data_IF_712004291296
#
_entry.id   IF_712004291296
#
_cell.length_a   1.000
_cell.length_b   1.000
_cell.length_c   1.000
_cell.angle_alpha   90.00
_cell.angle_beta   90.00
_cell.angle_gamma   90.00
#
_symmetry.space_group_name_H-M   'P 1'
#
loop_
_entity.id
_entity.type
_entity.pdbx_description
1 polymer ?
#
# COMPACT_ATOMS: atom_id res chain seq x y z
N UNK A 1 20.46 24.07 27.67
CA UNK A 1 20.45 23.04 27.88
C UNK A 1 19.09 22.69 29.02
N UNK A 2 18.42 22.20 29.06
CA UNK A 2 17.51 22.74 29.62
C UNK A 2 18.10 21.20 30.98
N UNK A 3 18.09 21.67 32.20
CA UNK A 3 18.26 20.44 32.90
C UNK A 3 17.01 20.15 32.84
N UNK A 4 17.00 18.46 33.90
CA UNK A 4 15.78 17.43 34.67
C UNK A 4 14.83 18.24 35.44
N UNK A 5 13.97 19.04 35.84
CA UNK A 5 13.35 19.39 37.16
C UNK A 5 13.45 18.25 37.74
N UNK A 6 13.85 18.45 38.81
CA UNK A 6 14.43 17.40 40.15
C UNK A 6 12.68 16.63 40.51
N UNK A 7 11.82 17.47 40.47
CA UNK A 7 10.61 17.25 41.23
C UNK A 7 9.50 16.45 40.12
N UNK A 8 9.87 15.96 39.06
CA UNK A 8 9.22 15.34 37.64
C UNK A 8 9.84 13.90 37.34
N UNK A 9 8.81 12.94 38.10
CA UNK A 9 9.72 11.54 37.08
C UNK A 9 9.68 11.44 35.84
N UNK A 10 10.91 10.81 35.57
CA UNK A 10 11.51 10.51 34.57
C UNK A 10 11.10 8.89 33.93
N UNK A 11 10.32 9.53 32.52
CA UNK A 11 9.49 8.77 32.13
C UNK A 11 10.02 8.26 30.29
N UNK A 12 9.81 7.45 30.38
CA UNK A 12 10.54 7.06 28.58
C UNK A 12 9.42 6.67 27.87
N UNK A 13 9.55 7.24 26.40
CA UNK A 13 8.16 7.53 24.80
C UNK A 13 7.75 6.61 24.84
N UNK A 14 6.30 6.29 25.16
CA UNK A 14 5.34 5.79 24.23
C UNK A 14 5.36 5.91 22.99
N UNK A 15 5.86 4.76 22.11
CA UNK A 15 6.90 5.17 20.89
C UNK A 15 5.24 4.62 20.18
N UNK A 16 4.94 4.75 18.77
CA UNK A 16 3.38 4.33 18.10
C UNK A 16 4.36 4.57 16.13
N UNK A 17 4.34 4.16 15.58
CA UNK A 17 3.48 4.20 14.01
C UNK A 17 2.86 4.43 13.39
N UNK A 18 2.48 4.91 12.99
CA UNK A 18 0.90 5.91 12.01
C UNK A 18 1.39 4.96 10.69
N UNK A 19 0.60 4.67 9.90
CA UNK A 19 0.32 4.25 8.47
C UNK A 19 0.25 5.32 8.02
N UNK A 20 0.16 5.85 6.47
CA UNK A 20 -0.65 6.80 5.77
C UNK A 20 -1.50 6.75 5.48
N UNK A 21 -2.02 8.07 5.50
CA UNK A 21 -3.52 8.40 5.96
C UNK A 21 -4.31 7.71 4.03
N UNK A 22 -5.67 7.50 4.44
CA UNK A 22 -6.18 6.94 3.82
C UNK A 22 -6.22 7.96 1.91
N UNK A 23 -6.75 8.77 2.26
CA UNK A 23 -6.96 9.91 1.37
C UNK A 23 -4.82 10.07 0.55
N UNK A 24 -4.34 10.40 1.26
CA UNK A 24 -2.91 10.30 0.69
C UNK A 24 -2.65 8.95 -0.15
N UNK A 25 -3.25 8.24 -0.07
CA UNK A 25 -2.88 6.69 -0.97
C UNK A 25 -3.64 6.85 -1.92
N UNK A 26 -5.11 7.46 -1.38
CA UNK A 26 -5.72 7.24 -2.47
C UNK A 26 -5.91 8.54 -3.27
N UNK A 27 -5.12 9.34 -3.27
CA UNK A 27 -4.70 10.40 -4.47
C UNK A 27 -3.20 10.02 -4.81
N UNK A 28 -2.87 9.55 -4.63
CA UNK A 28 -1.47 8.86 -4.66
C UNK A 28 -1.71 8.15 -6.02
N UNK A 29 -3.36 7.49 -6.10
CA UNK A 29 -3.16 6.06 -7.26
C UNK A 29 -3.47 6.57 -8.16
N UNK A 30 -4.24 7.81 -8.31
CA UNK A 30 -4.61 8.60 -9.69
C UNK A 30 -3.85 9.57 -10.37
N UNK A 31 -2.34 9.76 -10.01
CA UNK A 31 -1.58 10.30 -10.05
C UNK A 31 -0.09 9.09 -10.59
N UNK A 32 0.80 9.39 -11.21
CA UNK A 32 1.63 8.35 -12.08
C UNK A 32 2.20 7.08 -10.98
N UNK A 33 1.69 6.27 -10.82
CA UNK A 33 2.53 5.15 -9.51
C UNK A 33 3.72 5.27 -9.43
N UNK A 34 4.47 5.53 -10.45
CA UNK A 34 5.86 5.17 -10.12
C UNK A 34 6.90 6.15 -9.70
N UNK A 35 6.12 7.24 -9.48
CA UNK A 35 6.49 8.31 -8.60
C UNK A 35 5.97 8.87 -7.14
N UNK A 36 5.47 8.63 -7.20
CA UNK A 36 3.99 8.36 -5.97
C UNK A 36 4.64 8.15 -4.71
N UNK A 37 4.87 9.18 -3.83
CA UNK A 37 5.42 8.77 -2.44
C UNK A 37 4.39 9.07 -1.26
N UNK A 38 4.62 8.24 0.05
CA UNK A 38 3.33 8.35 1.01
C UNK A 38 4.18 8.55 2.20
N UNK A 39 3.50 9.55 3.69
CA UNK A 39 4.12 9.40 4.13
C UNK A 39 3.69 9.09 5.77
N UNK A 40 4.67 8.34 6.13
CA UNK A 40 4.61 7.61 7.68
C UNK A 40 4.53 8.43 9.18
N UNK A 41 4.04 8.54 9.85
CA UNK A 41 4.75 9.28 11.16
C UNK A 41 4.82 8.27 12.37
N UNK A 42 6.02 8.21 13.09
CA UNK A 42 6.31 8.20 14.23
C UNK A 42 5.96 9.26 15.44
N UNK A 43 5.33 8.65 16.72
CA UNK A 43 5.12 9.86 17.22
C UNK A 43 5.55 8.87 18.52
N UNK A 44 6.32 9.89 19.50
CA UNK A 44 6.20 9.32 20.85
C UNK A 44 6.22 10.63 21.77
N UNK A 45 5.25 10.03 22.62
CA UNK A 45 4.39 10.59 23.50
C UNK A 45 4.67 10.04 25.28
N UNK A 46 4.37 11.21 25.71
CA UNK A 46 4.19 10.75 27.45
C UNK A 46 5.64 10.77 27.96
N UNK A 47 6.88 11.05 27.70
CA UNK A 47 8.28 11.45 27.64
C UNK A 47 8.45 12.23 28.84
N UNK A 48 9.29 12.36 29.31
CA UNK A 48 10.13 13.30 30.36
C UNK A 48 11.46 12.66 30.93
N UNK A 49 12.53 13.34 30.87
CA UNK A 49 12.88 14.97 29.95
C UNK A 49 12.65 15.31 28.45
N UNK A 50 13.05 16.68 28.03
CA UNK A 50 12.78 16.66 26.39
C UNK A 50 13.84 15.97 25.63
N UNK A 51 15.01 15.09 26.25
CA UNK A 51 16.23 14.66 25.38
C UNK A 51 16.12 13.85 24.82
N UNK A 52 15.36 13.31 23.51
CA UNK A 52 15.58 12.03 22.35
C UNK A 52 15.87 12.53 21.14
N UNK A 53 16.26 11.18 20.27
CA UNK A 53 16.35 10.89 19.43
C UNK A 53 15.36 10.03 18.65
N UNK A 54 15.15 10.54 17.42
CA UNK A 54 14.22 9.99 16.51
C UNK A 54 15.05 9.30 15.04
N UNK A 55 15.13 8.11 14.87
CA UNK A 55 15.70 7.54 13.68
C UNK A 55 15.02 6.30 13.42
N UNK A 56 15.11 6.61 11.84
CA UNK A 56 14.16 5.19 11.27
C UNK A 56 15.05 4.07 10.23
N UNK A 57 14.56 2.89 10.05
CA UNK A 57 15.18 1.82 9.27
C UNK A 57 14.33 1.34 8.48
N UNK A 58 14.00 0.92 6.85
CA UNK A 58 13.70 0.65 6.40
C UNK A 58 14.34 -0.44 5.84
N UNK A 59 13.28 -1.72 6.01
CA UNK A 59 13.63 -3.48 5.42
C UNK A 59 14.71 -3.46 6.49
N UNK A 60 15.16 -2.82 7.23
CA UNK A 60 16.15 -3.22 8.49
C UNK A 60 17.65 -2.14 7.83
N UNK A 61 17.23 -1.41 6.79
CA UNK A 61 18.39 -0.20 6.43
C UNK A 61 18.57 1.37 7.06
N UNK A 62 19.30 1.96 7.24
CA UNK A 62 18.53 3.65 7.72
C UNK A 62 18.39 3.89 6.73
N UNK A 63 17.54 4.60 7.06
CA UNK A 63 16.51 5.55 6.26
C UNK A 63 16.24 7.23 6.67
N UNK A 64 16.98 7.35 8.18
CA UNK A 64 16.97 8.42 9.16
C UNK A 64 17.00 9.85 7.72
N UNK A 65 17.91 10.15 7.15
CA UNK A 65 18.30 10.99 5.92
C UNK A 65 16.73 11.33 4.59
N UNK A 66 16.15 10.22 4.64
CA UNK A 66 14.54 10.57 4.11
C UNK A 66 13.41 10.59 5.37
N UNK A 67 13.54 11.39 6.44
CA UNK A 67 12.78 11.47 7.01
C UNK A 67 13.11 12.91 7.94
N UNK A 68 11.97 13.76 8.59
CA UNK A 68 11.93 14.74 8.98
C UNK A 68 11.05 14.90 10.85
N UNK A 69 12.17 14.86 11.50
CA UNK A 69 11.65 14.94 12.71
C UNK A 69 11.46 16.99 13.29
N UNK A 70 10.30 16.53 14.21
CA UNK A 70 10.17 18.08 14.81
C UNK A 70 11.34 19.09 15.31
N UNK A 71 11.57 19.69 15.01
CA UNK A 71 12.48 20.87 15.61
C UNK A 71 12.65 21.24 17.36
N UNK A 72 11.36 20.70 17.89
CA UNK A 72 11.59 20.62 19.53
C UNK A 72 10.78 19.59 19.97
N UNK A 73 9.92 18.89 21.41
CA UNK A 73 9.08 18.25 21.58
C UNK A 73 8.48 18.70 22.29
N UNK A 74 7.42 19.16 22.07
CA UNK A 74 6.28 19.64 22.47
C UNK A 74 5.88 19.43 23.83
N UNK A 75 5.55 20.91 24.69
CA UNK A 75 4.98 20.30 26.28
C UNK A 75 3.84 19.98 26.27
N UNK A 76 2.97 19.01 26.80
CA UNK A 76 1.72 19.00 27.32
C UNK A 76 1.23 19.62 28.82
N UNK A 77 -0.33 19.98 28.70
CA UNK A 77 -0.51 20.36 30.26
C UNK A 77 0.32 19.68 31.65
N UNK A 78 0.19 18.19 31.38
CA UNK A 78 0.63 17.52 32.35
C UNK A 78 2.31 17.61 32.55
N UNK A 79 3.09 18.36 31.56
CA UNK A 79 4.31 18.49 31.72
C UNK A 79 5.34 17.76 30.78
N UNK A 80 4.32 16.84 30.53
CA UNK A 80 4.84 15.48 29.49
C UNK A 80 5.31 15.87 28.31
N UNK A 81 6.08 15.74 27.46
CA UNK A 81 6.60 16.13 26.33
C UNK A 81 6.02 14.60 25.05
N UNK A 82 6.16 15.53 23.59
CA UNK A 82 6.00 14.93 22.62
C UNK A 82 6.40 15.52 21.47
N UNK A 83 6.99 14.30 20.14
CA UNK A 83 7.50 14.52 19.58
C UNK A 83 7.21 13.68 18.35
N UNK A 84 7.01 14.42 17.25
CA UNK A 84 6.42 13.45 15.66
C UNK A 84 8.16 13.73 14.76
N UNK A 85 8.41 12.41 13.95
CA UNK A 85 8.86 12.31 13.17
C UNK A 85 7.99 11.55 11.65
N UNK A 86 8.65 12.36 10.71
CA UNK A 86 7.28 11.68 9.34
C UNK A 86 8.78 11.31 8.55
N UNK A 87 8.49 10.13 8.11
CA UNK A 87 9.46 9.66 6.94
C UNK A 87 8.46 9.35 5.43
N UNK A 88 9.18 9.90 4.25
CA UNK A 88 8.78 10.24 3.39
C UNK A 88 9.45 8.64 2.48
N UNK A 89 8.41 7.57 1.94
CA UNK A 89 8.61 6.64 0.80
C UNK A 89 7.96 6.60 0.21
N UNK A 90 8.71 5.92 -1.14
CA UNK A 90 7.63 5.23 -2.37
C UNK A 90 6.67 4.44 -2.17
N UNK A 91 5.24 4.59 -2.69
CA UNK A 91 4.19 4.08 -2.60
C UNK A 91 4.65 2.66 -2.53
N UNK A 92 5.37 2.25 -3.67
CA UNK A 92 5.73 1.12 -3.86
C UNK A 92 6.37 -0.04 -3.47
N UNK A 93 7.17 1.02 -2.04
CA UNK A 93 7.68 0.15 -0.75
C UNK A 93 6.82 -0.12 -0.19
N UNK A 94 5.99 1.07 0.46
CA UNK A 94 4.67 0.83 1.38
C UNK A 94 3.88 -0.17 0.83
N UNK A 95 3.40 -0.26 -0.20
CA UNK A 95 2.55 -1.37 -1.05
C UNK A 95 2.53 -2.89 -0.82
N UNK A 96 4.26 -3.45 -0.54
CA UNK A 96 4.64 -4.49 -0.36
C UNK A 96 4.98 -4.80 1.56
N UNK A 97 4.15 -6.20 1.11
CA UNK A 97 3.43 -6.31 3.18
C UNK A 97 4.86 -6.87 3.42
N UNK A 98 6.13 -7.21 2.78
CA UNK A 98 7.29 -7.82 2.95
C UNK A 98 8.21 -6.11 3.69
N UNK A 99 7.40 -5.25 3.56
CA UNK A 99 8.59 -4.27 3.91
C UNK A 99 8.03 -4.13 4.77
N UNK A 100 9.37 -3.51 5.81
CA UNK A 100 9.03 -3.02 7.34
C UNK A 100 9.73 -1.69 7.26
N UNK A 101 8.61 -1.15 8.98
CA UNK A 101 9.65 0.64 8.76
C UNK A 101 9.56 0.49 10.24
N UNK A 102 10.75 0.88 10.64
CA UNK A 102 10.95 1.12 12.03
C UNK A 102 11.35 2.27 12.61
N UNK A 103 10.71 2.68 13.55
CA UNK A 103 11.17 3.93 14.28
C UNK A 103 11.56 3.56 15.52
N UNK A 104 13.06 3.90 15.55
CA UNK A 104 13.81 4.12 16.83
C UNK A 104 13.82 5.50 17.37
N UNK A 105 13.99 5.54 18.71
CA UNK A 105 13.98 6.29 19.69
C UNK A 105 15.38 6.52 20.79
N UNK A 106 15.70 7.23 20.86
CA UNK A 106 17.21 7.25 22.04
C UNK A 106 16.46 8.00 22.92
N UNK A 107 16.35 7.49 23.95
CA UNK A 107 15.67 8.87 25.03
C UNK A 107 16.53 8.65 26.36
N UNK A 108 17.24 9.64 27.05
CA UNK A 108 17.88 10.21 27.49
C UNK A 108 17.54 10.00 29.45
N UNK A 109 17.52 9.20 30.05
CA UNK A 109 16.83 9.25 31.31
C UNK A 109 17.45 10.45 32.26
N UNK A 110 18.47 10.96 32.17
CA UNK A 110 19.47 11.64 33.31
C UNK A 110 20.36 11.04 33.55
N UNK A 111 20.82 9.73 33.19
CA UNK A 111 22.38 8.86 33.40
C UNK A 111 22.26 8.40 32.08
N UNK A 112 21.53 7.53 31.58
CA UNK A 112 21.59 6.43 30.04
C UNK A 112 20.82 7.06 29.21
N UNK A 113 20.91 5.91 28.04
CA UNK A 113 20.04 5.84 26.68
C UNK A 113 19.48 4.86 26.89
N UNK A 114 17.82 4.99 26.90
CA UNK A 114 16.55 3.87 27.01
C UNK A 114 16.70 3.79 25.47
N UNK A 115 16.81 2.88 24.77
CA UNK A 115 16.01 2.49 22.77
C UNK A 115 14.82 1.97 23.18
N UNK A 116 13.71 2.76 22.18
CA UNK A 116 12.37 2.63 22.02
C UNK A 116 12.28 2.31 20.66
N UNK A 117 11.64 1.53 20.54
CA UNK A 117 11.17 1.10 18.88
C UNK A 117 9.72 0.80 18.43
N UNK A 118 9.18 0.92 17.71
CA UNK A 118 7.71 0.76 17.10
C UNK A 118 8.23 0.04 15.50
N UNK A 119 7.58 -0.87 14.59
CA UNK A 119 7.25 -1.32 13.47
C UNK A 119 5.95 -1.48 13.34
N UNK A 120 5.78 -1.71 12.32
CA UNK A 120 4.87 -1.85 11.07
C UNK A 120 5.02 -1.88 9.80
N UNK A 121 4.37 -3.06 9.56
CA UNK A 121 4.04 -3.22 7.84
C UNK A 121 3.89 -2.67 6.64
N UNK A 122 4.53 -3.14 5.87
CA UNK A 122 4.00 -2.65 4.68
C UNK A 122 2.50 -2.70 4.02
N UNK A 123 1.45 -1.68 3.68
CA UNK A 123 0.28 -1.39 4.07
C UNK A 123 -0.68 -2.41 2.71
N UNK A 124 -0.03 -3.53 2.08
CA UNK A 124 -0.31 -4.66 1.18
C UNK A 124 -1.11 -3.47 -0.12
N UNK A 125 -1.35 -3.41 -1.22
CA UNK A 125 -2.13 -3.47 -1.85
C UNK A 125 -2.41 -4.29 -2.85
N UNK A 126 -3.96 -4.56 -2.44
CA UNK A 126 -4.46 -5.52 -3.73
C UNK A 126 -4.09 -4.79 -4.90
N UNK A 127 -3.72 -5.62 -5.64
CA UNK A 127 -2.60 -5.46 -7.11
C UNK A 127 -4.08 -5.16 -7.94
N UNK A 128 -4.40 -3.58 -8.57
CA UNK A 128 -5.04 -3.54 -9.74
C UNK A 128 -4.98 -3.93 -10.86
N UNK A 129 -3.42 -4.80 -10.72
CA UNK A 129 -3.47 -5.39 -12.15
C UNK A 129 -4.25 -6.91 -12.76
N UNK A 130 -4.39 -7.25 -11.33
CA UNK A 130 -5.43 -8.44 -11.39
C UNK A 130 -6.76 -8.26 -11.55
N UNK A 131 -7.38 -7.24 -11.48
CA UNK A 131 -8.56 -6.65 -12.32
C UNK A 131 -8.40 -6.53 -13.47
N UNK A 132 -7.07 -5.92 -14.49
CA UNK A 132 -7.44 -5.79 -15.69
C UNK A 132 -7.10 -7.52 -16.01
N UNK A 133 -6.27 -8.24 -15.82
CA UNK A 133 -6.10 -9.54 -16.36
C UNK A 133 -6.94 -10.35 -15.86
N UNK A 134 -8.36 -10.02 -15.03
CA UNK A 134 -9.33 -10.78 -14.86
C UNK A 134 -10.42 -10.38 -16.36
N UNK A 135 -10.55 -8.63 -16.23
CA UNK A 135 -11.11 -7.96 -17.64
C UNK A 135 -10.80 -8.42 -19.18
N UNK A 136 -9.67 -8.82 -19.05
CA UNK A 136 -9.40 -9.64 -20.27
C UNK A 136 -9.18 -11.05 -20.26
N UNK A 137 -9.47 -12.03 -19.39
CA UNK A 137 -9.84 -13.03 -19.42
C UNK A 137 -11.30 -13.36 -19.90
N UNK A 138 -11.83 -12.34 -19.10
CA UNK A 138 -13.96 -12.66 -19.39
C UNK A 138 -13.83 -12.25 -20.74
N UNK A 139 -13.07 -10.89 -21.43
CA UNK A 139 -13.03 -10.81 -22.81
C UNK A 139 -12.98 -12.09 -23.90
N UNK A 140 -11.61 -12.50 -23.70
CA UNK A 140 -11.06 -13.89 -24.42
C UNK A 140 -12.44 -15.07 -24.33
N UNK A 141 -12.87 -15.26 -23.32
CA UNK A 141 -13.68 -16.25 -22.87
C UNK A 141 -15.54 -15.85 -24.11
N UNK A 142 -15.75 -14.66 -23.65
CA UNK A 142 -16.70 -14.00 -24.51
C UNK A 142 -16.80 -14.65 -26.31
N UNK A 143 -15.62 -13.83 -26.37
CA UNK A 143 -15.25 -13.81 -28.03
C UNK A 143 -15.15 -15.37 -28.30
N UNK A 144 -14.28 -16.21 -28.03
CA UNK A 144 -14.72 -18.00 -28.08
C UNK A 144 -15.99 -18.64 -28.01
N UNK A 145 -16.75 -18.02 -27.20
CA UNK A 145 -18.32 -18.45 -27.59
C UNK A 145 -18.82 -17.94 -28.64
N UNK A 146 -18.39 -16.51 -29.04
CA UNK A 146 -19.01 -15.88 -30.39
C UNK A 146 -18.59 -16.25 -31.46
N UNK A 147 -17.54 -16.99 -31.63
CA UNK A 147 -16.62 -17.76 -32.76
C UNK A 147 -17.21 -19.48 -32.92
N UNK A 148 -17.46 -19.51 -31.95
CA UNK A 148 -17.91 -21.37 -31.40
C UNK A 148 -19.79 -21.29 -32.14
N UNK A 149 -20.41 -20.26 -31.37
CA UNK A 149 -21.71 -20.16 -32.20
C UNK A 149 -22.10 -20.14 -33.81
N UNK A 150 -20.98 -18.88 -34.11
CA UNK A 150 -20.67 -18.69 -35.21
C UNK A 150 -20.49 -19.72 -36.42
N UNK A 151 -19.59 -20.61 -35.54
CA UNK A 151 -19.30 -21.59 -36.88
C UNK A 151 -20.60 -22.52 -36.72
N UNK A 152 -21.21 -22.79 -35.58
CA UNK A 152 -21.99 -23.71 -35.23
C UNK A 152 -23.84 -23.38 -36.04
N UNK A 153 -23.77 -22.52 -36.63
CA UNK A 153 -24.61 -21.37 -37.57
C UNK A 153 -24.18 -21.69 -39.08
N UNK A 154 -22.66 -21.30 -39.07
CA UNK A 154 -22.85 -21.60 -40.33
C UNK A 154 -22.76 -23.18 -40.92
N UNK A 155 -22.73 -23.98 -40.21
CA UNK A 155 -22.74 -25.63 -40.28
C UNK A 155 -24.27 -25.99 -40.28
N UNK A 156 -25.23 -25.11 -39.38
CA UNK A 156 -26.85 -25.54 -39.49
C UNK A 156 -27.25 -25.42 -40.91
N UNK A 157 -26.39 -23.99 -41.72
CA UNK A 157 -27.29 -23.50 -42.51
C UNK A 157 -26.57 -24.18 -44.18
N UNK A 158 -25.50 -24.44 -43.96
CA UNK A 158 -24.89 -25.17 -45.18
C UNK A 158 -25.95 -26.49 -45.15
N UNK A 159 -25.80 -27.23 -43.75
CA UNK A 159 -26.48 -28.63 -43.93
C UNK A 159 -28.33 -28.36 -44.66
N UNK A 160 -28.79 -27.15 -44.10
CA UNK A 160 -30.22 -27.37 -44.77
C UNK A 160 -30.10 -26.66 -46.11
N UNK A 161 -29.09 -25.85 -46.84
CA UNK A 161 -28.84 -25.60 -47.99
C UNK A 161 -28.94 -27.16 -48.69
N UNK A 162 -27.94 -27.68 -48.83
CA UNK A 162 -27.61 -29.03 -49.04
C UNK A 162 -29.07 -30.05 -49.49
N UNK A 163 -29.77 -29.96 -48.14
CA UNK A 163 -30.98 -30.70 -48.12
C UNK A 163 -32.01 -30.30 -49.06
N UNK A 164 -32.25 -28.61 -48.80
CA UNK A 164 -33.16 -28.34 -50.00
C UNK A 164 -32.11 -28.25 -51.36
N UNK A 165 -31.43 -28.24 -51.50
CA UNK A 165 -30.82 -28.65 -53.30
C UNK A 165 -31.35 -29.84 -53.83
N UNK A 166 -30.02 -31.05 -52.86
CA UNK A 166 -30.89 -32.35 -52.75
C UNK A 166 -32.31 -32.75 -53.16
N UNK A 167 -33.25 -31.93 -52.79
CA UNK A 167 -34.19 -32.17 -52.87
C UNK A 167 -34.73 -31.60 -54.63
N UNK A 168 -34.21 -30.66 -54.32
CA UNK A 168 -34.28 -29.62 -56.22
C UNK A 168 -34.28 -30.86 -57.08
N UNK A 169 -32.82 -31.25 -57.21
CA UNK A 169 -32.02 -31.79 -57.78
C UNK A 169 -32.82 -33.29 -58.15
N UNK A 170 -33.32 -34.25 -57.02
CA UNK A 170 -33.58 -35.05 -57.01
C UNK A 170 -35.59 -34.98 -57.68
N UNK A 171 -35.73 -33.88 -57.69
CA UNK A 171 -37.09 -33.36 -58.51
C UNK A 171 -37.06 -33.20 -59.90
N UNK A 172 -35.54 -32.96 -60.43
CA UNK A 172 -35.55 -32.55 -61.79
C UNK A 172 -34.92 -33.62 -62.55
N UNK A 173 -34.53 -34.58 -62.12
CA UNK A 173 -34.03 -36.50 -63.03
C UNK A 173 -35.32 -37.06 -62.58
N UNK A 174 -35.99 -37.18 -61.65
CA UNK A 174 -37.73 -37.61 -61.99
C UNK A 174 -38.33 -37.40 -62.95
N UNK A 175 -38.32 -36.88 -64.31
CA UNK A 175 -39.69 -36.83 -65.00
C UNK A 175 -39.26 -37.47 -66.50
#
# INVERSE_FOLDING_TARGET
MKQADPDIEVRPPEVKVLPPSSQEVCDRKKKDKKSAKVTLVCVATDFYPDHIKVSWKVNGKDATDKSRTDNAAQQGEDKRYSISSRLRVSAKVWSKPSSTFTCITSFYNGSTYLPGSATINGGGVADDSDYLVKATLSAKLSYGVFIAKSCLYGLFVSIVVWKLQGKTVSKAVGN
#
